data_IF_580486914562
#
_entry.id   IF_580486914562
#
_cell.length_a   1.000
_cell.length_b   1.000
_cell.length_c   1.000
_cell.angle_alpha   90.00
_cell.angle_beta   90.00
_cell.angle_gamma   90.00
#
_symmetry.space_group_name_H-M   'P 1'
#
loop_
_entity.id
_entity.type
_entity.pdbx_description
1 polymer ?
#
# COMPACT_ATOMS: atom_id res chain seq x y z
N UNK A 1 2.78 -3.94 -0.10
CA UNK A 1 2.01 -4.95 -0.80
C UNK A 1 0.52 -4.66 -0.80
N UNK A 2 0.03 -3.84 0.14
CA UNK A 2 -1.23 -3.13 0.07
C UNK A 2 -1.06 -1.85 -0.73
N UNK A 3 -1.96 -1.67 -1.72
CA UNK A 3 -2.02 -0.39 -2.40
C UNK A 3 -2.44 0.79 -1.54
N UNK A 4 -3.19 0.55 -0.46
CA UNK A 4 -3.92 1.50 0.35
C UNK A 4 -2.89 2.42 0.99
N UNK A 5 -2.82 3.70 0.63
CA UNK A 5 -1.81 4.61 1.12
C UNK A 5 -0.38 4.38 0.63
N UNK A 6 -0.16 3.47 -0.32
CA UNK A 6 1.19 3.14 -0.71
C UNK A 6 2.06 2.53 0.37
N UNK A 7 1.42 1.71 1.21
CA UNK A 7 2.12 1.05 2.29
C UNK A 7 3.12 0.04 1.75
N UNK A 8 2.91 -0.68 0.63
CA UNK A 8 3.77 -1.72 0.12
C UNK A 8 2.93 -2.73 -0.64
#
# INVERSE_FOLDING_TARGET
DDPTPRQQ
#
